data_IF_863445151311
#
_entry.id   IF_863445151311
#
_cell.length_a   1.000
_cell.length_b   1.000
_cell.length_c   1.000
_cell.angle_alpha   90.00
_cell.angle_beta   90.00
_cell.angle_gamma   90.00
#
_symmetry.space_group_name_H-M   'P 1'
#
loop_
_entity.id
_entity.type
_entity.pdbx_description
1 polymer ?
#
# COMPACT_ATOMS: atom_id res chain seq x y z
N UNK A 1 -9.83 -0.92 17.47
CA UNK A 1 -8.27 -0.06 18.06
C UNK A 1 -8.37 1.22 18.61
N UNK A 2 -8.80 1.22 20.04
CA UNK A 2 -9.36 2.87 20.33
C UNK A 2 -7.67 3.04 21.61
N UNK A 3 -6.67 2.85 21.52
CA UNK A 3 -5.79 2.99 22.74
C UNK A 3 -4.30 3.73 22.08
N UNK A 4 -4.04 4.67 22.49
CA UNK A 4 -2.56 5.62 22.59
C UNK A 4 -2.11 6.49 21.66
N UNK A 5 -2.86 6.28 20.42
CA UNK A 5 -2.35 7.62 18.94
C UNK A 5 -2.60 8.87 19.29
N UNK A 6 -3.94 9.34 20.42
CA UNK A 6 -3.95 10.72 20.50
C UNK A 6 -2.53 11.13 21.91
N UNK A 7 -2.42 10.11 23.01
CA UNK A 7 -1.86 10.64 23.64
C UNK A 7 -0.49 10.27 23.22
N UNK A 8 0.36 9.52 22.62
CA UNK A 8 1.45 9.39 21.83
C UNK A 8 1.74 10.73 20.70
N UNK A 9 0.29 11.19 20.13
CA UNK A 9 0.76 12.33 19.71
C UNK A 9 0.61 13.56 19.85
N UNK A 10 -0.09 13.66 21.13
CA UNK A 10 0.61 14.82 22.28
C UNK A 10 1.77 15.33 22.67
N UNK A 11 2.59 13.81 23.09
CA UNK A 11 3.75 13.88 23.04
C UNK A 11 4.81 14.02 21.50
N UNK A 12 4.30 13.38 20.10
CA UNK A 12 5.45 14.18 19.11
C UNK A 12 4.32 15.53 18.70
N UNK A 13 4.81 16.47 18.55
CA UNK A 13 4.33 17.33 17.86
C UNK A 13 3.88 17.37 16.17
N UNK A 14 4.82 16.22 15.83
CA UNK A 14 4.76 15.71 14.40
C UNK A 14 3.77 14.81 13.98
N UNK A 15 3.45 13.91 14.88
CA UNK A 15 2.53 12.40 14.70
C UNK A 15 0.78 13.44 15.33
N UNK A 16 1.13 14.49 16.18
CA UNK A 16 -0.09 15.36 15.91
C UNK A 16 -0.50 16.24 14.72
N UNK A 17 0.46 16.69 14.46
CA UNK A 17 -0.22 17.43 12.85
C UNK A 17 -0.19 16.11 11.70
N UNK A 18 0.27 15.30 11.47
CA UNK A 18 -0.23 14.12 10.53
C UNK A 18 -1.74 13.48 10.96
N UNK A 19 -1.88 13.13 12.46
CA UNK A 19 -3.18 12.66 12.99
C UNK A 19 -4.56 13.72 12.62
N UNK A 20 -3.69 15.23 12.43
CA UNK A 20 -4.90 16.28 12.44
C UNK A 20 -4.94 16.45 10.38
N UNK A 21 -4.07 16.29 9.75
CA UNK A 21 -4.10 16.06 8.58
C UNK A 21 -4.67 15.38 7.34
N UNK A 22 -4.84 13.45 8.55
CA UNK A 22 -5.64 12.84 7.75
C UNK A 22 -6.89 13.28 8.60
N UNK A 23 -7.51 14.23 9.71
CA UNK A 23 -8.53 14.01 10.12
C UNK A 23 -9.72 14.99 9.21
N UNK A 24 -8.24 16.43 8.86
CA UNK A 24 -8.47 17.83 7.93
C UNK A 24 -9.08 16.75 6.36
N UNK A 25 -8.15 15.77 5.72
CA UNK A 25 -8.96 15.42 4.63
C UNK A 25 -10.07 14.65 4.59
N UNK A 26 -10.42 13.62 5.94
CA UNK A 26 -11.38 12.96 5.97
C UNK A 26 -12.48 13.63 5.80
N UNK A 27 -12.69 14.68 6.69
CA UNK A 27 -13.33 15.97 6.82
C UNK A 27 -13.93 16.67 5.85
N UNK A 28 -12.63 17.24 4.74
CA UNK A 28 -13.33 17.84 3.50
C UNK A 28 -14.27 16.89 2.82
N UNK A 29 -14.32 15.62 2.45
CA UNK A 29 -14.80 14.79 1.89
C UNK A 29 -16.60 14.53 2.23
N UNK A 30 -16.85 15.04 3.66
CA UNK A 30 -17.93 15.30 3.97
C UNK A 30 -18.74 16.77 3.93
N UNK A 31 -18.11 18.10 3.42
CA UNK A 31 -18.77 19.09 2.98
C UNK A 31 -19.13 19.00 1.53
N UNK A 32 -20.24 19.46 2.00
CA UNK A 32 -21.45 19.61 0.59
C UNK A 32 -20.85 20.99 -0.10
N UNK A 33 -20.63 21.99 0.67
CA UNK A 33 -20.02 23.43 0.08
C UNK A 33 -17.89 22.85 -0.71
N UNK A 34 -17.99 23.33 -1.70
CA UNK A 34 -17.17 23.01 -2.65
C UNK A 34 -15.17 23.98 -1.93
N UNK A 35 -16.49 25.62 -1.28
CA UNK A 35 -15.40 26.34 -0.75
C UNK A 35 -14.97 25.53 0.46
N UNK A 36 -15.63 25.14 1.29
CA UNK A 36 -15.47 24.39 2.85
C UNK A 36 -14.67 23.25 2.39
N UNK A 37 -14.94 22.02 1.87
CA UNK A 37 -14.53 21.71 1.47
C UNK A 37 -12.97 21.48 0.79
N UNK A 38 -12.49 22.58 0.24
CA UNK A 38 -10.81 23.27 0.09
C UNK A 38 -10.27 23.86 1.41
N UNK A 39 -11.47 24.53 1.84
CA UNK A 39 -10.80 25.48 2.56
C UNK A 39 -9.93 24.04 3.92
N UNK A 40 -10.88 22.60 3.93
CA UNK A 40 -10.10 21.71 4.93
C UNK A 40 -9.24 20.65 4.21
N UNK A 41 -9.39 20.88 2.82
CA UNK A 41 -8.00 20.02 2.57
C UNK A 41 -7.10 21.23 2.40
N UNK A 42 -6.77 22.28 2.01
CA UNK A 42 -6.04 23.70 2.81
C UNK A 42 -5.16 23.11 4.10
N UNK A 43 -6.19 22.93 5.41
CA UNK A 43 -5.68 22.49 6.49
C UNK A 43 -5.03 21.25 6.49
N UNK A 44 -5.49 20.43 5.62
CA UNK A 44 -4.79 19.21 6.09
C UNK A 44 -3.53 19.30 5.35
N UNK A 45 -3.20 19.72 4.23
CA UNK A 45 -1.95 19.96 3.47
C UNK A 45 -1.28 20.91 4.63
N UNK A 46 -1.66 21.68 5.07
CA UNK A 46 -0.70 22.68 6.09
C UNK A 46 -0.51 22.32 6.99
N UNK A 47 -1.00 20.82 7.62
CA UNK A 47 -0.39 19.73 8.57
C UNK A 47 0.50 18.52 7.94
N UNK A 48 0.01 18.51 7.65
CA UNK A 48 1.14 16.93 5.82
C UNK A 48 2.51 17.69 5.99
N UNK A 49 2.34 18.64 5.49
CA UNK A 49 3.77 19.50 5.07
C UNK A 49 4.67 19.71 6.76
N UNK A 50 3.68 20.18 7.28
CA UNK A 50 4.52 20.57 8.86
C UNK A 50 5.00 19.69 9.29
N UNK A 51 4.02 18.28 9.23
CA UNK A 51 4.72 17.12 10.25
C UNK A 51 5.68 16.46 9.46
N UNK A 52 5.57 16.62 7.74
CA UNK A 52 6.43 15.68 7.15
C UNK A 52 8.00 16.87 7.25
N UNK A 53 8.32 17.60 7.40
CA UNK A 53 9.39 18.65 7.55
C UNK A 53 10.04 18.46 8.86
N UNK A 54 9.49 17.92 10.14
CA UNK A 54 10.12 17.68 11.14
C UNK A 54 9.92 16.22 11.51
N UNK A 55 9.68 15.52 11.06
CA UNK A 55 9.77 14.48 10.60
C UNK A 55 10.77 13.51 10.01
N UNK A 56 11.23 14.56 8.83
CA UNK A 56 11.94 14.18 8.02
C UNK A 56 13.79 15.04 8.71
N UNK A 57 13.40 16.05 9.48
CA UNK A 57 14.89 16.50 10.13
C UNK A 57 15.18 14.99 11.70
N UNK A 58 14.00 14.35 11.99
CA UNK A 58 14.16 13.30 12.73
C UNK A 58 15.17 12.29 12.54
N UNK A 59 14.81 12.17 10.92
CA UNK A 59 15.17 10.70 10.30
C UNK A 59 17.03 10.62 10.22
N UNK A 60 17.59 11.79 10.25
CA UNK A 60 18.85 11.82 10.14
C UNK A 60 19.74 11.07 11.70
N UNK A 61 18.78 10.82 13.02
CA UNK A 61 19.18 10.20 14.11
C UNK A 61 18.32 9.39 14.59
N UNK A 62 17.65 8.47 14.16
CA UNK A 62 16.73 7.31 14.94
C UNK A 62 17.60 6.66 15.62
N UNK A 63 16.10 6.26 16.83
CA UNK A 63 16.82 5.95 18.14
C UNK A 63 15.57 5.20 18.87
N UNK A 64 15.19 4.69 19.97
CA UNK A 64 14.19 3.85 20.44
C UNK A 64 13.03 5.17 20.83
N UNK A 65 13.40 6.28 21.08
CA UNK A 65 12.87 7.42 21.44
C UNK A 65 11.60 8.16 20.16
N UNK A 66 12.50 7.91 18.73
CA UNK A 66 11.61 8.56 17.86
C UNK A 66 11.14 7.93 16.78
N UNK A 67 11.86 6.43 16.67
CA UNK A 67 11.81 5.46 15.74
C UNK A 67 10.06 4.99 15.94
N UNK A 68 9.87 4.17 16.79
CA UNK A 68 8.16 4.16 16.97
C UNK A 68 7.19 5.25 16.32
N UNK A 69 7.59 6.62 16.73
CA UNK A 69 6.64 7.38 16.46
C UNK A 69 7.02 8.02 14.66
N UNK A 70 8.36 7.60 14.26
CA UNK A 70 8.37 8.04 12.92
C UNK A 70 7.34 6.90 11.90
N UNK A 71 7.95 5.61 12.91
CA UNK A 71 6.60 4.23 11.89
C UNK A 71 5.49 4.81 11.52
N UNK A 72 4.87 4.96 12.87
CA UNK A 72 3.30 5.51 12.91
C UNK A 72 3.21 6.85 12.08
N UNK A 73 4.33 7.75 11.69
CA UNK A 73 3.93 8.71 10.98
C UNK A 73 4.07 8.66 9.41
N UNK A 74 4.86 7.26 9.12
CA UNK A 74 5.16 7.06 7.51
C UNK A 74 3.67 6.10 7.28
N UNK A 75 3.21 5.59 8.02
CA UNK A 75 1.90 4.76 7.50
C UNK A 75 0.86 5.82 7.35
N UNK A 76 1.19 7.06 8.44
CA UNK A 76 -0.17 8.31 8.53
C UNK A 76 -0.03 8.68 6.51
N UNK A 77 1.30 9.00 6.35
CA UNK A 77 2.10 9.66 5.21
C UNK A 77 1.11 8.99 4.38
N UNK A 78 1.55 7.63 4.32
CA UNK A 78 0.80 6.63 3.31
C UNK A 78 -0.41 6.88 3.44
N UNK A 79 -1.39 6.97 4.13
CA UNK A 79 -2.70 6.70 4.56
C UNK A 79 -3.40 8.07 3.69
N UNK A 80 -2.62 9.29 3.90
CA UNK A 80 -3.21 10.51 3.70
C UNK A 80 -2.48 10.98 2.07
N UNK A 81 -1.63 9.93 1.68
CA UNK A 81 -1.20 10.22 -0.21
C UNK A 81 -2.42 9.29 -1.10
N UNK A 82 -2.87 7.78 -0.37
CA UNK A 82 -3.77 7.34 -1.04
C UNK A 82 -5.21 8.16 -0.69
N UNK A 83 -5.44 8.56 0.54
CA UNK A 83 -6.95 9.37 0.82
C UNK A 83 -7.18 10.96 -0.17
N UNK A 84 -5.87 11.22 -0.77
CA UNK A 84 -5.84 12.28 -1.96
C UNK A 84 -6.67 12.10 -3.13
N UNK A 85 -6.79 10.74 -3.50
CA UNK A 85 -7.39 9.75 -4.69
C UNK A 85 -6.15 9.59 -5.48
N UNK A 86 -6.23 8.40 -6.08
CA UNK A 86 -5.58 8.37 -7.29
C UNK A 86 -6.23 9.58 -8.55
N UNK A 87 -5.40 10.03 -9.42
CA UNK A 87 -5.12 10.72 -10.52
C UNK A 87 -4.34 10.35 -11.81
N UNK A 88 -5.38 10.13 -12.96
CA UNK A 88 -4.77 9.76 -14.32
C UNK A 88 -3.10 9.41 -14.50
N UNK A 89 -2.83 8.31 -14.77
CA UNK A 89 -1.83 7.98 -15.19
C UNK A 89 -0.91 7.30 -13.80
N UNK A 90 -1.52 7.36 -12.52
CA UNK A 90 -1.72 6.50 -11.20
C UNK A 90 -1.41 5.47 -11.02
N UNK A 91 -0.30 4.39 -10.74
CA UNK A 91 -0.66 2.92 -10.94
C UNK A 91 -0.31 2.54 -9.07
N UNK A 92 -0.23 3.50 -8.66
CA UNK A 92 -0.32 3.40 -6.97
C UNK A 92 1.40 3.70 -6.78
N UNK A 93 2.19 2.60 -6.92
CA UNK A 93 3.72 2.32 -6.69
C UNK A 93 4.25 3.43 -7.58
N UNK A 94 3.76 3.93 -8.55
CA UNK A 94 4.62 4.74 -9.48
C UNK A 94 3.17 5.87 -10.19
N UNK A 95 3.95 6.53 -10.70
CA UNK A 95 3.11 7.70 -11.86
C UNK A 95 3.68 8.97 -12.50
N UNK A 96 3.48 9.63 -13.34
CA UNK A 96 4.01 10.91 -13.75
C UNK A 96 5.15 11.33 -13.37
N UNK A 97 5.02 11.64 -12.30
CA UNK A 97 6.68 11.65 -11.40
C UNK A 97 7.47 10.92 -10.89
N UNK A 98 7.49 9.29 -11.36
CA UNK A 98 8.87 8.75 -11.44
C UNK A 98 7.51 7.59 -9.44
N UNK A 99 8.39 6.45 -9.34
CA UNK A 99 8.15 6.15 -8.39
C UNK A 99 7.39 7.23 -6.73
N UNK A 100 6.26 6.28 -6.14
CA UNK A 100 6.14 7.11 -5.36
C UNK A 100 6.64 7.68 -3.99
N UNK A 101 6.73 8.16 -3.61
CA UNK A 101 7.69 8.80 -2.54
C UNK A 101 7.59 8.11 -0.85
N UNK A 102 6.25 7.64 -0.74
CA UNK A 102 6.16 6.86 0.39
C UNK A 102 5.97 5.38 -0.05
N UNK A 103 6.99 4.99 -0.83
CA UNK A 103 6.97 3.45 -1.01
C UNK A 103 8.35 3.76 -0.55
N UNK A 104 9.33 4.21 -0.72
CA UNK A 104 10.84 4.46 -0.15
C UNK A 104 10.53 4.73 1.11
N UNK A 105 9.67 5.53 1.76
CA UNK A 105 9.49 5.88 3.12
C UNK A 105 9.27 4.65 3.90
N UNK A 106 8.20 4.04 3.43
CA UNK A 106 7.77 2.27 4.37
C UNK A 106 8.53 1.32 4.04
N UNK A 107 9.67 1.18 3.02
CA UNK A 107 10.45 0.14 3.17
C UNK A 107 11.49 0.69 3.69
N UNK A 108 12.34 2.17 3.98
CA UNK A 108 12.97 2.63 5.20
C UNK A 108 12.76 2.31 6.45
N UNK A 109 11.79 2.37 6.66
CA UNK A 109 10.82 1.82 7.79
C UNK A 109 10.70 0.60 8.23
N UNK A 110 10.95 -0.37 7.06
CA UNK A 110 10.50 -1.82 7.75
C UNK A 110 11.94 -1.99 7.63
N UNK A 111 13.27 -2.23 7.02
CA UNK A 111 14.38 -1.77 6.97
C UNK A 111 15.13 -1.81 8.62
N UNK A 112 14.92 -0.83 8.93
CA UNK A 112 14.53 -0.71 10.10
C UNK A 112 14.12 -1.43 11.64
N UNK A 113 12.69 -1.78 10.75
CA UNK A 113 12.61 -2.93 11.51
C UNK A 113 12.92 -4.14 12.07
N UNK A 114 13.23 -4.47 10.91
CA UNK A 114 14.02 -5.92 10.31
C UNK A 114 15.71 -5.76 11.06
N UNK A 115 16.06 -5.01 10.94
CA UNK A 115 17.99 -4.63 11.30
C UNK A 115 17.70 -4.30 12.46
N UNK A 116 17.21 -3.50 13.33
CA UNK A 116 17.56 -2.77 14.58
C UNK A 116 16.07 -2.73 15.51
N UNK A 117 15.25 -4.18 15.28
CA UNK A 117 14.30 -4.31 16.49
C UNK A 117 13.81 -3.99 17.71
N UNK A 118 15.28 -3.72 18.42
CA UNK A 118 15.15 -3.31 19.66
C UNK A 118 14.47 -1.45 19.49
N UNK A 119 15.15 -0.95 18.46
CA UNK A 119 14.25 0.24 18.00
C UNK A 119 12.79 0.48 18.36
N UNK A 120 11.84 -0.43 18.68
CA UNK A 120 10.14 -1.13 18.55
C UNK A 120 10.05 -1.97 19.81
N UNK A 121 10.73 -2.13 20.80
CA UNK A 121 10.09 -3.20 21.76
C UNK A 121 9.33 -2.26 22.80
N UNK A 122 8.98 -0.72 22.64
CA UNK A 122 7.78 -0.13 23.24
C UNK A 122 6.59 -1.39 23.51
N UNK A 123 6.38 -1.82 24.19
CA UNK A 123 5.12 -2.31 25.11
C UNK A 123 3.91 -1.68 24.47
N UNK A 124 3.72 -0.57 24.26
CA UNK A 124 2.59 0.15 23.65
C UNK A 124 2.04 -0.43 22.92
N UNK A 125 2.97 -0.01 21.18
CA UNK A 125 2.85 -0.03 19.59
C UNK A 125 3.53 -1.26 19.42
N UNK A 126 3.91 -1.85 20.24
CA UNK A 126 4.30 -3.60 20.36
C UNK A 126 2.70 -4.72 18.76
N UNK A 127 1.59 -4.25 19.34
CA UNK A 127 0.72 -4.94 18.54
C UNK A 127 0.73 -4.44 16.79
N UNK A 128 1.10 -2.89 16.56
CA UNK A 128 1.08 -2.22 15.17
C UNK A 128 2.30 -3.14 14.75
N UNK A 129 3.23 -2.92 15.06
CA UNK A 129 4.65 -3.86 14.47
C UNK A 129 4.70 -4.95 14.54
N UNK A 130 4.43 -5.95 15.54
CA UNK A 130 3.74 -7.30 15.55
C UNK A 130 3.37 -7.92 14.12
N UNK A 131 2.25 -6.86 13.66
CA UNK A 131 1.43 -7.64 12.32
C UNK A 131 1.71 -7.21 11.43
N UNK A 132 3.33 -5.82 11.53
CA UNK A 132 3.75 -6.11 10.17
C UNK A 132 4.71 -7.27 10.25
N UNK A 133 5.69 -7.35 11.33
CA UNK A 133 6.97 -8.02 11.35
C UNK A 133 6.05 -10.09 11.59
N UNK A 134 5.25 -10.19 11.92
CA UNK A 134 4.63 -11.47 11.84
C UNK A 134 4.36 -11.83 9.90
N UNK A 135 3.48 -10.57 9.33
CA UNK A 135 3.19 -10.86 7.95
C UNK A 135 4.40 -10.81 6.88
N UNK A 136 5.62 -10.08 7.49
CA UNK A 136 7.13 -10.48 6.43
C UNK A 136 7.85 -11.67 7.02
N UNK A 137 7.48 -12.42 7.94
CA UNK A 137 7.93 -13.61 8.70
C UNK A 137 7.34 -14.62 7.76
N UNK A 138 6.54 -14.57 7.80
CA UNK A 138 5.59 -15.83 6.97
C UNK A 138 5.62 -15.66 5.43
N UNK A 139 6.75 -17.06 5.38
CA UNK A 139 7.30 -17.44 3.64
C UNK A 139 6.57 -18.43 3.12
N UNK A 140 5.84 -19.43 3.37
CA UNK A 140 5.52 -20.11 2.71
C UNK A 140 3.77 -20.29 2.62
N UNK A 141 3.55 -19.96 1.34
CA UNK A 141 2.07 -20.38 1.34
C UNK A 141 1.71 -21.90 1.18
N UNK A 142 1.07 -22.39 1.63
CA UNK A 142 0.48 -23.82 1.11
C UNK A 142 0.06 -24.08 -0.17
N UNK A 143 -1.23 -23.21 -0.29
CA UNK A 143 -1.60 -23.45 -1.82
C UNK A 143 -1.22 -21.91 -3.14
N UNK A 144 -1.00 -22.45 -3.98
CA UNK A 144 -1.18 -21.68 -5.04
C UNK A 144 -1.89 -21.35 -5.55
N UNK A 145 -2.71 -19.52 -5.02
CA UNK A 145 -3.94 -19.32 -5.92
C UNK A 145 -4.04 -18.97 -7.24
N UNK A 146 -2.55 -18.98 -7.84
CA UNK A 146 -2.53 -18.25 -9.39
C UNK A 146 -2.17 -19.46 -10.30
N UNK A 147 -2.46 -20.56 -10.41
CA UNK A 147 -1.82 -21.75 -11.41
C UNK A 147 -1.86 -21.83 -12.46
N UNK A 148 -2.97 -20.88 -12.66
CA UNK A 148 -3.10 -20.40 -14.38
C UNK A 148 -2.67 -19.53 -14.90
N UNK A 149 -2.47 -18.10 -14.10
CA UNK A 149 -1.72 -17.24 -14.89
C UNK A 149 -0.14 -17.63 -14.45
N UNK A 150 0.06 -18.10 -13.51
CA UNK A 150 1.54 -18.72 -13.05
C UNK A 150 2.05 -19.42 -14.49
N UNK A 151 1.39 -20.41 -15.23
CA UNK A 151 1.38 -21.00 -16.53
C UNK A 151 1.44 -20.59 -17.39
N UNK A 152 0.49 -19.31 -17.61
CA UNK A 152 0.77 -18.47 -18.81
C UNK A 152 1.91 -17.59 -18.94
N UNK A 153 2.38 -16.82 -17.43
CA UNK A 153 3.71 -16.35 -17.22
C UNK A 153 4.88 -16.89 -17.98
N UNK A 154 4.68 -18.52 -17.43
CA UNK A 154 5.86 -18.88 -17.55
C UNK A 154 5.87 -19.43 -19.26
N UNK A 155 5.03 -19.55 -19.49
CA UNK A 155 4.66 -19.82 -21.69
C UNK A 155 5.19 -18.61 -21.61
N UNK A 156 4.42 -17.27 -21.65
CA UNK A 156 5.26 -15.99 -22.72
C UNK A 156 6.18 -15.81 -22.44
N UNK A 157 7.10 -15.70 -20.75
CA UNK A 157 8.32 -14.95 -20.67
C UNK A 157 8.91 -16.62 -20.67
N UNK A 158 9.01 -17.38 -21.17
CA UNK A 158 9.64 -18.98 -21.38
C UNK A 158 11.60 -18.10 -21.90
N UNK A 159 12.32 -18.34 -21.52
CA UNK A 159 13.87 -17.46 -21.43
C UNK A 159 14.03 -15.99 -21.37
N UNK A 160 13.72 -15.75 -21.02
CA UNK A 160 13.23 -14.55 -20.41
C UNK A 160 13.56 -14.11 -18.98
N UNK A 161 14.96 -13.14 -18.92
CA UNK A 161 15.87 -13.27 -17.85
C UNK A 161 14.95 -12.85 -16.47
N UNK A 162 14.20 -11.68 -16.88
CA UNK A 162 12.92 -11.22 -16.02
C UNK A 162 11.94 -12.02 -15.66
N UNK A 163 11.84 -13.32 -16.04
CA UNK A 163 10.84 -14.59 -15.21
C UNK A 163 11.18 -14.23 -13.86
N UNK A 164 12.40 -14.85 -13.35
CA UNK A 164 12.69 -14.87 -11.84
C UNK A 164 11.84 -13.57 -10.99
N UNK A 165 11.69 -12.30 -11.64
CA UNK A 165 10.88 -11.19 -10.84
C UNK A 165 9.63 -11.50 -10.31
N UNK A 166 8.89 -11.86 -12.38
CA UNK A 166 7.29 -12.29 -12.05
C UNK A 166 6.88 -13.32 -11.70
N UNK A 167 7.70 -14.30 -10.87
CA UNK A 167 7.81 -15.36 -10.47
C UNK A 167 7.33 -15.31 -9.22
N UNK A 168 8.55 -14.20 -8.65
CA UNK A 168 8.65 -14.15 -7.13
C UNK A 168 7.95 -12.98 -7.03
N UNK A 169 7.29 -12.04 -7.72
CA UNK A 169 6.40 -11.05 -7.18
C UNK A 169 4.64 -11.72 -7.03
N UNK A 170 4.69 -13.16 -7.95
CA UNK A 170 3.49 -13.40 -8.11
C UNK A 170 3.08 -14.77 -6.46
N UNK A 171 4.40 -15.50 -6.46
CA UNK A 171 4.62 -15.98 -5.07
C UNK A 171 4.25 -15.49 -4.08
N UNK A 172 4.81 -13.80 -3.71
CA UNK A 172 4.36 -13.27 -2.57
C UNK A 172 2.87 -12.78 -2.77
N UNK A 173 2.28 -12.24 -3.73
CA UNK A 173 0.73 -12.04 -3.84
C UNK A 173 0.36 -12.79 -3.49
N UNK A 174 0.45 -14.60 -3.78
CA UNK A 174 -0.30 -15.82 -3.46
C UNK A 174 -0.12 -15.95 -2.04
N UNK A 175 0.86 -15.72 -1.25
CA UNK A 175 0.56 -15.70 -0.19
C UNK A 175 -0.28 -14.74 0.63
N UNK A 176 -0.27 -13.75 0.02
CA UNK A 176 -1.29 -12.49 0.61
C UNK A 176 -3.13 -12.99 0.58
N UNK A 177 -3.25 -13.94 -0.75
CA UNK A 177 -4.55 -14.55 -0.45
C UNK A 177 -4.94 -15.43 0.43
N UNK A 178 -3.55 -16.09 1.21
CA UNK A 178 -3.86 -17.62 2.26
C UNK A 178 -4.90 -16.47 3.37
N UNK A 179 -4.24 -15.61 3.83
CA UNK A 179 -5.17 -14.64 4.48
C UNK A 179 -6.98 -13.73 4.29
N UNK A 180 -6.54 -13.41 2.87
CA UNK A 180 -8.50 -12.93 2.43
C UNK A 180 -9.16 -14.25 2.53
N UNK A 181 -8.94 -15.55 2.18
CA UNK A 181 -9.83 -16.46 1.90
C UNK A 181 -10.15 -17.23 3.02
N UNK A 182 -9.02 -17.15 4.78
CA UNK A 182 -9.08 -17.30 6.24
C UNK A 182 -10.27 -16.03 6.10
N UNK A 183 -9.87 -14.51 6.06
CA UNK A 183 -11.11 -13.79 6.20
C UNK A 183 -12.73 -13.76 6.10
N UNK A 184 -13.02 -14.98 5.55
CA UNK A 184 -14.43 -15.08 4.90
C UNK A 184 -15.14 -15.23 6.29
N UNK A 185 -14.21 -15.63 7.28
CA UNK A 185 -15.20 -15.63 8.54
C UNK A 185 -15.71 -14.24 8.78
N UNK A 186 -16.75 -13.99 9.15
CA UNK A 186 -17.14 -12.20 9.59
C UNK A 186 -16.38 -11.50 10.70
N UNK A 187 -15.61 -12.19 11.44
CA UNK A 187 -14.90 -11.81 12.66
C UNK A 187 -13.39 -11.32 12.70
N UNK A 188 -12.97 -11.36 11.38
CA UNK A 188 -11.59 -11.17 10.96
C UNK A 188 -11.54 -9.96 9.77
N UNK A 189 -11.24 -8.55 9.93
CA UNK A 189 -10.94 -7.97 8.48
C UNK A 189 -9.95 -8.12 8.25
N UNK A 190 -9.30 -8.03 7.01
CA UNK A 190 -8.05 -7.76 6.36
C UNK A 190 -7.48 -6.52 6.85
N UNK A 191 -6.14 -6.50 7.47
CA UNK A 191 -5.25 -5.20 7.41
C UNK A 191 -4.81 -4.53 6.56
N UNK A 192 -5.39 -3.15 6.32
CA UNK A 192 -4.11 -2.85 4.95
C UNK A 192 -2.99 -3.24 5.44
N UNK A 193 -1.80 -3.05 6.23
CA UNK A 193 -0.80 -3.86 6.54
C UNK A 193 -0.84 -5.01 6.06
N UNK A 194 -1.46 -6.11 6.07
CA UNK A 194 -1.03 -7.78 5.72
C UNK A 194 -1.49 -7.31 3.99
N UNK A 195 -1.99 -6.44 3.68
CA UNK A 195 -2.56 -6.02 1.95
C UNK A 195 -0.81 -5.58 1.30
N UNK A 196 -1.00 -5.02 1.99
CA UNK A 196 -0.08 -3.55 1.32
C UNK A 196 2.01 -3.78 1.96
N UNK A 197 2.22 -4.99 2.66
CA UNK A 197 3.50 -5.77 2.94
C UNK A 197 3.85 -6.59 1.42
N UNK A 198 2.90 -6.80 0.31
CA UNK A 198 2.75 -7.40 -0.67
C UNK A 198 3.93 -6.27 -1.88
N UNK A 199 3.52 -4.94 -1.49
CA UNK A 199 4.01 -3.95 -2.11
C UNK A 199 5.01 -3.69 -1.51
N UNK A 200 5.64 -3.54 -0.01
CA UNK A 200 6.89 -3.27 0.23
C UNK A 200 7.67 -4.32 -0.09
N UNK A 201 7.67 -5.40 -0.07
CA UNK A 201 8.02 -6.55 -0.64
C UNK A 201 8.92 -7.12 -1.75
N UNK A 202 8.02 -6.14 -3.17
CA UNK A 202 8.65 -5.89 -4.18
C UNK A 202 10.11 -5.79 -4.56
N UNK A 203 10.96 -6.23 -4.78
CA UNK A 203 12.06 -5.88 -5.46
C UNK A 203 12.18 -4.49 -6.43
N UNK A 204 13.17 -3.93 -6.59
CA UNK A 204 13.62 -2.91 -7.53
C UNK A 204 13.19 -3.56 -8.68
N UNK A 205 13.71 -4.65 -9.02
CA UNK A 205 13.92 -4.97 -10.51
C UNK A 205 12.09 -4.99 -11.23
N UNK A 206 11.55 -5.85 -10.45
CA UNK A 206 10.30 -5.64 -10.69
C UNK A 206 9.41 -4.44 -10.09
N UNK A 207 9.79 -3.62 -9.57
CA UNK A 207 9.55 -2.00 -9.60
C UNK A 207 9.83 -1.34 -11.53
N UNK A 208 10.77 -1.79 -10.95
CA UNK A 208 11.28 -1.25 -12.70
C UNK A 208 10.47 -1.43 -13.56
N UNK A 209 10.31 -2.43 -13.98
CA UNK A 209 9.34 -3.60 -15.00
C UNK A 209 8.01 -3.14 -14.88
N UNK A 210 7.52 -2.49 -13.58
CA UNK A 210 6.44 -1.67 -13.48
C UNK A 210 5.82 -0.81 -14.12
N UNK A 211 7.31 0.33 -13.93
CA UNK A 211 7.58 1.93 -14.22
C UNK A 211 7.57 1.71 -15.95
N UNK A 212 8.02 0.66 -16.43
CA UNK A 212 8.33 0.44 -17.84
C UNK A 212 7.07 -0.29 -18.62
N UNK A 213 6.01 -0.44 -17.83
CA UNK A 213 4.67 -0.54 -18.25
C UNK A 213 4.25 -1.78 -18.77
N UNK A 214 5.80 -2.42 -18.38
CA UNK A 214 5.59 -4.04 -19.10
C UNK A 214 4.41 -4.88 -18.81
N UNK A 215 3.74 -5.47 -19.81
CA UNK A 215 2.47 -6.08 -19.95
C UNK A 215 2.19 -7.06 -18.53
N UNK A 216 2.96 -8.06 -18.77
CA UNK A 216 3.33 -9.65 -17.04
C UNK A 216 3.14 -8.82 -16.06
N UNK A 217 4.18 -7.55 -15.50
CA UNK A 217 3.85 -6.95 -14.17
C UNK A 217 2.62 -6.21 -13.64
N UNK A 218 2.28 -5.88 -15.02
CA UNK A 218 0.56 -4.96 -14.72
C UNK A 218 -0.06 -5.88 -14.94
N UNK A 219 -0.36 -7.26 -15.14
CA UNK A 219 -0.66 -7.96 -15.13
C UNK A 219 -1.24 -8.50 -13.45
N UNK A 220 0.07 -8.91 -13.50
CA UNK A 220 0.07 -9.05 -11.98
C UNK A 220 0.07 -8.02 -10.84
N UNK A 221 -0.10 -6.71 -11.11
CA UNK A 221 -0.48 -5.37 -10.22
C UNK A 221 -2.02 -5.66 -10.46
N UNK A 222 -2.73 -6.13 -11.36
CA UNK A 222 -3.98 -6.28 -11.44
C UNK A 222 -4.55 -7.33 -10.66
N UNK A 223 -3.82 -8.52 -10.33
CA UNK A 223 -4.51 -9.50 -8.95
C UNK A 223 -4.41 -8.81 -7.89
N UNK A 224 -2.95 -8.00 -7.63
CA UNK A 224 -3.38 -7.12 -6.39
C UNK A 224 -5.14 -6.49 -5.96
N UNK A 225 -5.30 -5.45 -6.79
CA UNK A 225 -6.43 -4.58 -7.28
C UNK A 225 -7.60 -5.49 -6.11
N UNK A 226 -7.38 -7.06 -6.63
CA UNK A 226 -8.12 -7.47 -6.02
C UNK A 226 -8.53 -7.97 -4.34
N UNK A 227 -6.98 -8.11 -3.70
CA UNK A 227 -7.00 -7.84 -2.52
C UNK A 227 -6.99 -6.15 -1.97
N UNK A 228 -6.99 -5.12 -2.61
CA UNK A 228 -7.14 -3.48 -2.55
C UNK A 228 -8.37 -3.21 -2.62
N UNK A 229 -9.16 -4.24 -3.06
CA UNK A 229 -10.74 -3.72 -3.48
C UNK A 229 -11.84 -4.37 -2.13
N UNK A 230 -11.23 -5.68 -1.38
CA UNK A 230 -11.63 -5.94 -0.38
C UNK A 230 -11.15 -4.76 1.45
N UNK A 231 -10.57 -3.81 0.76
CA UNK A 231 -9.59 -2.67 1.39
C UNK A 231 -10.77 -1.67 1.41
N UNK A 232 -12.00 -1.94 0.97
CA UNK A 232 -13.25 -0.66 0.28
C UNK A 232 -13.52 0.36 1.80
N UNK A 233 -13.62 -0.84 3.07
CA UNK A 233 -14.05 0.01 4.17
C UNK A 233 -12.96 1.42 4.87
N UNK A 234 -12.03 1.11 4.49
CA UNK A 234 -11.28 2.07 4.61
C UNK A 234 -11.13 3.40 3.98
N UNK A 235 -11.34 4.79 4.15
CA UNK A 235 -11.78 6.02 3.49
C UNK A 235 -10.78 5.88 2.26
N UNK A 236 -9.59 5.83 2.54
CA UNK A 236 -8.38 6.00 2.28
C UNK A 236 -7.81 5.43 0.74
N UNK A 237 -8.65 4.65 0.79
CA UNK A 237 -8.06 3.18 -0.80
C UNK A 237 -9.61 3.19 -1.64
N UNK A 238 -10.48 3.87 -1.52
CA UNK A 238 -11.41 4.12 -2.21
C UNK A 238 -11.36 4.44 -3.23
N UNK A 239 -11.89 3.92 -4.52
CA UNK A 239 -11.58 4.28 -6.02
C UNK A 239 -9.97 4.08 -6.22
N UNK A 240 -9.42 3.10 -5.32
CA UNK A 240 -8.17 2.91 -6.37
C UNK A 240 -8.04 1.40 -7.06
N UNK A 241 -8.93 0.41 -6.33
CA UNK A 241 -8.67 -0.89 -7.19
C UNK A 241 -9.35 -0.33 -8.73
N UNK A 242 -10.41 0.60 -8.54
CA UNK A 242 -10.90 0.39 -9.85
C UNK A 242 -10.42 1.35 -10.87
N UNK A 243 -9.43 2.13 -10.74
CA UNK A 243 -8.69 3.46 -10.94
C UNK A 243 -7.27 2.52 -11.91
N UNK A 244 -6.62 1.70 -10.89
CA UNK A 244 -5.63 0.93 -11.60
C UNK A 244 -6.20 0.11 -12.46
N UNK A 245 -7.06 -0.75 -12.42
CA UNK A 245 -7.81 -1.67 -13.37
C UNK A 245 -7.88 -1.08 -15.00
N UNK A 246 -8.16 -0.19 -14.74
CA UNK A 246 -8.61 1.47 -15.54
C UNK A 246 -7.30 1.46 -16.52
N UNK A 247 -6.49 1.93 -15.61
CA UNK A 247 -5.20 2.23 -16.28
C UNK A 247 -4.23 0.90 -16.64
N UNK A 248 -4.50 -0.18 -16.02
CA UNK A 248 -3.56 -1.13 -16.22
C UNK A 248 -4.47 -1.80 -17.52
N UNK A 249 -5.78 -1.91 -17.70
CA UNK A 249 -6.42 -2.36 -18.75
C UNK A 249 -6.31 -1.33 -20.14
N UNK A 250 -6.62 -0.25 -19.92
CA UNK A 250 -6.06 0.80 -21.27
C UNK A 250 -4.57 0.39 -21.57
N UNK A 251 -3.66 0.32 -20.81
CA UNK A 251 -2.01 0.33 -21.37
C UNK A 251 -1.74 -1.14 -21.71
N UNK A 252 -2.65 -2.32 -21.49
CA UNK A 252 -2.25 -3.29 -22.13
C UNK A 252 -2.81 -3.67 -23.13
N UNK A 253 -2.52 -4.94 -24.17
CA UNK A 253 -2.71 -5.21 -25.47
C UNK A 253 -4.16 -6.39 -25.49
N UNK A 254 -4.71 -6.64 -26.20
CA UNK A 254 -5.71 -7.80 -26.19
C UNK A 254 -5.61 -9.14 -25.35
N UNK A 255 -4.38 -9.79 -26.19
CA UNK A 255 -3.79 -10.67 -25.33
C UNK A 255 -3.77 -10.96 -23.57
N UNK A 256 -2.94 -9.60 -23.22
CA UNK A 256 -2.70 -9.31 -21.96
C UNK A 256 -4.44 -8.93 -21.04
N UNK A 257 -4.85 -8.41 -21.60
CA UNK A 257 -6.23 -7.91 -21.18
C UNK A 257 -6.98 -9.28 -20.61
N UNK A 258 -6.96 -10.78 -21.90
CA UNK A 258 -7.39 -11.37 -21.28
C UNK A 258 -7.06 -12.64 -20.40
N UNK A 259 -5.78 -12.19 -19.92
CA UNK A 259 -5.28 -12.65 -18.62
C UNK A 259 -5.74 -11.57 -17.47
N UNK A 260 -6.64 -10.63 -17.24
CA UNK A 260 -7.22 -9.70 -15.54
C UNK A 260 -9.04 -10.28 -15.65
N UNK A 261 -9.10 -11.52 -16.82
CA UNK A 261 -10.75 -11.69 -16.63
C UNK A 261 -10.80 -12.33 -14.91
N UNK A 262 -10.20 -12.61 -14.50
CA UNK A 262 -10.03 -12.81 -12.87
C UNK A 262 -10.24 -11.97 -11.82
N UNK A 263 -9.07 -10.87 -12.20
CA UNK A 263 -9.65 -9.63 -11.54
C UNK A 263 -10.60 -8.92 -11.50
N UNK A 264 -11.22 -8.79 -12.95
CA UNK A 264 -12.14 -7.97 -13.11
C UNK A 264 -13.66 -8.74 -12.34
N UNK A 265 -13.59 -9.91 -12.41
CA UNK A 265 -14.63 -10.76 -12.20
C UNK A 265 -15.01 -10.73 -10.35
N UNK A 266 -13.79 -10.70 -9.67
CA UNK A 266 -13.62 -10.76 -8.18
C UNK A 266 -14.02 -9.57 -7.93
N UNK A 267 -13.49 -8.39 -8.48
CA UNK A 267 -13.77 -7.05 -8.31
C UNK A 267 -14.88 -6.43 -8.67
N UNK A 268 -15.78 -6.70 -9.34
CA UNK A 268 -17.27 -6.46 -10.07
C UNK A 268 -17.00 -5.24 -11.16
N UNK A 269 -15.19 -5.00 -11.72
CA UNK A 269 -15.28 -3.70 -12.78
C UNK A 269 -15.29 -4.79 -14.17
N UNK A 270 -16.05 -3.69 -14.58
CA UNK A 270 -15.81 -3.98 -15.84
C UNK A 270 -15.43 -2.35 -16.92
N UNK A 271 -14.72 -2.77 -17.94
CA UNK A 271 -13.97 -1.82 -19.18
C UNK A 271 -15.26 -0.71 -19.83
N UNK A 272 -14.70 0.45 -19.41
CA UNK A 272 -15.73 1.38 -19.99
C UNK A 272 -15.96 1.43 -21.37
#
# INVERSE_FOLDING_TARGET
MRINLPQIAFSNKFLLHGTLAIAALHLSRFKKNASEANSYMMKALHHYVTALRTATSLMASINAQNGPALYLFSMLCFSFTLGLGPKPGDFLLFGPQGIAQWLGQLQGMRSLLETKPELFQDDTLAPMFQLTVRSLAQSISRIDHFPQLRKQIQQAASGDPELVHYSKALDQLSQRFDFALLSTSRVAQLSPQQVFVWVYQLDDDFVRLLQEEKPIPLVILSYFCILLNQLSSFWWTRGWAEHLLSEIHSSLDEEYKSWMRRPMEETGWIPG
#
